data_IF_039785799577
#
_entry.id   IF_039785799577
#
_cell.length_a   1.000
_cell.length_b   1.000
_cell.length_c   1.000
_cell.angle_alpha   90.00
_cell.angle_beta   90.00
_cell.angle_gamma   90.00
#
_symmetry.space_group_name_H-M   'P 1'
#
loop_
_entity.id
_entity.type
_entity.pdbx_description
1 polymer ?
#
# COMPACT_ATOMS: atom_id res chain seq x y z
N UNK A 1 -7.33 -18.99 -14.47
CA UNK A 1 -6.62 -18.22 -13.55
C UNK A 1 -5.18 -18.07 -14.50
N UNK A 2 -3.79 -17.32 -13.71
CA UNK A 2 -2.64 -17.53 -14.49
C UNK A 2 -2.25 -19.08 -14.66
N UNK A 3 -2.60 -19.63 -13.37
CA UNK A 3 -2.58 -21.27 -13.69
C UNK A 3 -3.40 -22.17 -13.97
N UNK A 4 -4.25 -21.58 -14.92
CA UNK A 4 -5.40 -22.35 -15.27
C UNK A 4 -6.01 -22.58 -14.84
N UNK A 5 -6.46 -22.29 -13.62
CA UNK A 5 -7.37 -23.22 -12.56
C UNK A 5 -9.12 -22.11 -12.72
N UNK A 6 -9.97 -22.96 -12.56
CA UNK A 6 -10.85 -22.37 -12.63
C UNK A 6 -11.61 -21.75 -11.33
N UNK A 7 -12.11 -20.60 -10.74
CA UNK A 7 -12.41 -19.69 -9.74
C UNK A 7 -14.22 -18.69 -10.37
N UNK A 8 -14.19 -18.99 -8.82
CA UNK A 8 -15.69 -18.05 -9.07
C UNK A 8 -15.09 -16.98 -7.83
N UNK A 9 -15.26 -15.76 -8.18
CA UNK A 9 -15.15 -14.69 -7.02
C UNK A 9 -16.10 -14.29 -6.55
N UNK A 10 -16.55 -14.35 -5.32
CA UNK A 10 -17.62 -14.07 -4.62
C UNK A 10 -17.55 -12.55 -4.17
N UNK A 11 -18.37 -11.36 -4.26
CA UNK A 11 -18.59 -9.95 -4.32
C UNK A 11 -19.67 -10.03 -3.25
N UNK A 12 -20.14 -9.04 -2.29
CA UNK A 12 -21.15 -9.39 -2.14
C UNK A 12 -21.67 -7.88 -1.77
N UNK A 13 -20.97 -6.69 -2.39
CA UNK A 13 -21.29 -5.79 -2.79
C UNK A 13 -22.11 -5.41 -4.35
N UNK A 14 -22.67 -4.16 -4.44
CA UNK A 14 -23.25 -4.17 -5.97
C UNK A 14 -22.04 -4.21 -7.12
N UNK A 15 -21.01 -3.79 -6.51
CA UNK A 15 -19.78 -3.37 -7.77
C UNK A 15 -18.47 -3.96 -6.94
N UNK A 16 -17.79 -4.45 -7.70
CA UNK A 16 -16.48 -4.70 -7.48
C UNK A 16 -15.12 -3.62 -6.75
N UNK A 17 -14.68 -4.14 -6.38
CA UNK A 17 -13.26 -3.32 -6.25
C UNK A 17 -13.12 -3.08 -4.38
N UNK A 18 -14.06 -2.92 -3.93
CA UNK A 18 -13.84 -3.33 -2.23
C UNK A 18 -13.33 -1.66 -1.83
N UNK A 19 -12.08 -1.96 -1.12
CA UNK A 19 -11.62 -0.31 -0.84
C UNK A 19 -10.74 0.46 -1.71
N UNK A 20 -10.63 -0.12 -3.20
CA UNK A 20 -10.14 0.20 -4.56
C UNK A 20 -10.83 1.01 -5.42
N UNK A 21 -11.78 1.07 -5.35
CA UNK A 21 -13.10 1.18 -5.94
C UNK A 21 -13.20 2.73 -6.02
N UNK A 22 -13.73 3.06 -7.23
CA UNK A 22 -14.07 4.92 -7.70
C UNK A 22 -15.70 4.65 -7.74
N UNK A 23 -16.41 5.60 -7.71
CA UNK A 23 -17.88 6.03 -7.56
C UNK A 23 -18.11 7.26 -8.04
N UNK A 24 -18.59 7.70 -9.09
CA UNK A 24 -19.79 8.96 -8.71
C UNK A 24 -20.35 9.52 -7.81
N UNK A 25 -19.96 10.86 -7.56
CA UNK A 25 -20.44 11.75 -6.64
C UNK A 25 -21.15 12.42 -7.02
N UNK A 26 -22.26 12.67 -7.16
CA UNK A 26 -23.76 13.98 -7.78
C UNK A 26 -23.46 14.67 -7.31
N UNK A 27 -22.79 15.15 -6.46
CA UNK A 27 -22.90 16.59 -5.60
C UNK A 27 -21.58 16.99 -5.83
N UNK A 28 -20.30 16.36 -6.25
CA UNK A 28 -19.06 16.75 -6.74
C UNK A 28 -19.33 16.72 -8.45
N UNK A 29 -20.26 16.29 -8.94
CA UNK A 29 -20.22 16.16 -10.20
C UNK A 29 -19.06 15.36 -10.64
N UNK A 30 -18.11 14.08 -10.11
CA UNK A 30 -16.85 13.90 -10.26
C UNK A 30 -16.62 12.39 -9.84
N UNK A 31 -15.63 11.97 -10.24
CA UNK A 31 -15.44 10.30 -9.86
C UNK A 31 -14.61 10.45 -8.57
N UNK A 32 -15.03 9.59 -7.83
CA UNK A 32 -14.34 9.48 -6.23
C UNK A 32 -14.03 8.08 -6.32
N UNK A 33 -12.88 7.91 -5.69
CA UNK A 33 -11.97 6.94 -5.27
C UNK A 33 -12.40 6.60 -3.56
N UNK A 34 -12.98 5.60 -3.18
CA UNK A 34 -12.97 5.54 -1.95
C UNK A 34 -12.21 5.07 -0.84
N UNK A 35 -11.22 5.51 -1.37
CA UNK A 35 -9.63 6.46 -0.28
C UNK A 35 -8.90 6.89 -1.44
N UNK A 36 -7.90 7.30 -1.00
CA UNK A 36 -6.65 7.79 -1.06
C UNK A 36 -5.63 6.48 -1.21
N UNK A 37 -4.86 5.80 -1.81
CA UNK A 37 -3.80 4.86 -1.99
C UNK A 37 -2.92 5.46 -2.67
N UNK A 38 -1.41 5.65 -1.98
CA UNK A 38 -0.46 6.07 -2.35
C UNK A 38 0.39 5.27 -2.31
N UNK A 39 0.84 4.42 -3.73
CA UNK A 39 2.07 3.41 -3.95
C UNK A 39 3.34 3.82 -3.89
N UNK A 40 4.17 2.86 -3.38
CA UNK A 40 5.44 3.59 -3.46
C UNK A 40 5.93 1.99 -4.91
N UNK A 41 6.98 2.30 -5.62
CA UNK A 41 7.03 2.08 -6.79
C UNK A 41 7.92 0.26 -5.62
N UNK A 42 8.52 0.03 -5.40
CA UNK A 42 8.71 -1.17 -4.21
C UNK A 42 7.80 -2.21 -4.16
N UNK A 43 7.00 -1.56 -3.86
CA UNK A 43 5.51 -2.72 -3.72
C UNK A 43 5.42 -3.62 -5.25
N UNK A 44 6.42 -4.96 -4.89
CA UNK A 44 6.27 -5.52 -6.29
C UNK A 44 5.37 -6.66 -6.25
N UNK A 45 3.97 -7.07 -5.33
CA UNK A 45 3.08 -7.55 -5.73
C UNK A 45 2.36 -6.86 -6.06
N UNK A 46 2.24 -5.02 -5.78
CA UNK A 46 0.80 -4.53 -6.75
C UNK A 46 1.48 -4.36 -8.07
N UNK A 47 2.72 -3.86 -8.11
CA UNK A 47 3.21 -3.58 -9.44
C UNK A 47 3.24 -5.02 -10.63
N UNK A 48 3.17 -6.10 -9.94
CA UNK A 48 2.98 -7.87 -10.50
C UNK A 48 1.73 -7.47 -11.12
N UNK A 49 0.58 -7.36 -9.75
CA UNK A 49 -0.43 -7.51 -10.02
C UNK A 49 -0.72 -6.44 -11.66
N UNK A 50 -0.34 -5.41 -11.06
CA UNK A 50 -1.13 -3.95 -12.14
C UNK A 50 -0.79 -4.62 -13.75
N UNK A 51 0.41 -4.93 -13.68
CA UNK A 51 1.25 -5.86 -15.04
C UNK A 51 0.31 -6.91 -15.68
N UNK A 52 -0.21 -8.08 -14.84
CA UNK A 52 -0.68 -9.07 -15.11
C UNK A 52 -2.06 -8.98 -15.87
N UNK A 53 -2.79 -7.80 -14.82
CA UNK A 53 -4.44 -7.45 -15.61
C UNK A 53 -4.18 -6.43 -16.88
N UNK A 54 -2.98 -5.40 -16.82
CA UNK A 54 -3.08 -4.60 -17.92
C UNK A 54 -3.23 -3.25 -17.47
N UNK A 55 -3.13 -2.88 -15.77
CA UNK A 55 -3.39 -1.90 -15.72
C UNK A 55 -2.26 -0.76 -15.23
N UNK A 56 -1.05 -0.74 -15.69
CA UNK A 56 -0.18 -0.07 -14.69
C UNK A 56 -0.29 0.75 -15.87
N UNK A 57 -0.63 1.36 -17.15
CA UNK A 57 -0.81 2.12 -17.96
C UNK A 57 -1.46 3.49 -17.01
N UNK A 58 -2.22 3.03 -16.25
CA UNK A 58 -3.16 4.05 -15.19
C UNK A 58 -2.31 4.23 -13.86
N UNK A 59 -1.26 3.81 -14.00
CA UNK A 59 -0.10 4.39 -12.84
C UNK A 59 0.44 5.63 -12.97
N UNK A 60 0.43 6.73 -12.26
CA UNK A 60 1.33 7.69 -12.58
C UNK A 60 2.62 7.88 -11.06
N UNK A 61 3.90 6.89 -11.94
CA UNK A 61 4.85 6.86 -10.80
C UNK A 61 5.68 8.38 -11.14
N UNK A 62 5.70 9.14 -10.04
CA UNK A 62 6.12 10.04 -10.11
C UNK A 62 7.95 10.10 -10.20
N UNK A 63 8.50 11.46 -11.28
CA UNK A 63 9.70 11.08 -11.49
C UNK A 63 10.95 10.86 -10.64
N UNK A 64 10.80 11.16 -9.37
CA UNK A 64 11.63 10.87 -8.29
C UNK A 64 11.39 10.38 -7.22
N UNK A 65 11.70 10.10 -6.01
CA UNK A 65 11.43 9.93 -4.87
C UNK A 65 11.36 10.45 -3.65
N UNK A 66 11.03 11.87 -4.21
CA UNK A 66 10.61 12.81 -3.39
C UNK A 66 9.27 12.73 -2.44
N UNK A 67 8.85 12.64 -1.30
CA UNK A 67 7.93 12.80 -0.99
C UNK A 67 7.73 14.20 0.25
N UNK A 68 7.01 15.23 -0.45
CA UNK A 68 7.28 16.47 0.30
C UNK A 68 6.05 16.56 1.27
N UNK A 69 6.34 17.47 2.68
CA UNK A 69 5.71 17.04 3.64
C UNK A 69 5.71 18.65 4.03
N UNK A 70 5.12 18.82 4.51
CA UNK A 70 3.74 20.42 5.52
C UNK A 70 3.70 20.35 6.74
N UNK A 71 3.66 20.64 7.54
CA UNK A 71 3.38 21.24 8.74
C UNK A 71 2.34 22.44 8.56
N UNK A 72 1.09 22.30 8.52
CA UNK A 72 -0.13 22.99 8.51
C UNK A 72 0.01 24.02 9.88
N UNK A 73 0.07 24.38 10.75
CA UNK A 73 0.51 24.64 12.23
C UNK A 73 1.57 25.25 12.01
N UNK A 74 2.59 25.23 11.63
CA UNK A 74 3.93 25.90 11.50
C UNK A 74 4.19 26.65 10.32
N UNK A 75 3.99 26.11 8.90
CA UNK A 75 4.04 26.22 7.82
C UNK A 75 5.74 25.97 7.52
N UNK A 76 6.22 25.05 8.15
CA UNK A 76 7.19 23.96 8.28
C UNK A 76 7.27 23.30 6.80
N UNK A 77 8.59 23.54 6.20
CA UNK A 77 8.49 22.26 4.97
C UNK A 77 9.67 21.43 4.78
N UNK A 78 9.86 19.84 4.91
CA UNK A 78 10.60 19.32 4.63
C UNK A 78 10.24 18.30 3.21
N UNK A 79 11.25 17.78 3.11
CA UNK A 79 11.37 16.12 2.04
C UNK A 79 12.25 15.17 2.46
N UNK A 80 11.31 14.00 2.45
CA UNK A 80 11.97 12.57 2.62
C UNK A 80 12.12 12.14 1.38
N UNK A 81 13.61 12.20 0.67
CA UNK A 81 14.01 11.94 -0.39
C UNK A 81 15.50 10.85 -0.28
N UNK A 82 15.13 9.27 -0.50
CA UNK A 82 16.01 8.15 -0.34
C UNK A 82 17.09 8.29 -1.57
N UNK A 83 18.24 7.89 -1.11
CA UNK A 83 19.23 8.22 -2.58
C UNK A 83 18.97 6.90 -3.69
N UNK A 84 19.54 7.10 -4.16
CA UNK A 84 19.83 5.51 -5.11
C UNK A 84 20.67 4.72 -4.37
N UNK A 85 20.42 3.39 -4.70
CA UNK A 85 20.52 2.52 -4.03
C UNK A 85 20.25 2.21 -2.38
N UNK A 86 20.72 1.06 -2.06
CA UNK A 86 20.60 0.74 -0.69
C UNK A 86 20.73 1.06 0.17
N UNK A 87 21.75 1.76 0.57
CA UNK A 87 22.63 2.52 0.97
C UNK A 87 22.00 3.93 1.35
N UNK A 88 21.66 3.79 2.98
CA UNK A 88 20.71 5.13 2.90
C UNK A 88 22.00 6.40 3.22
N UNK A 89 22.38 6.72 2.89
CA UNK A 89 23.15 7.94 2.68
C UNK A 89 22.71 9.23 3.05
N UNK A 90 20.89 8.85 2.55
CA UNK A 90 20.25 10.22 2.61
C UNK A 90 19.98 10.77 3.66
N UNK A 91 20.15 10.11 4.78
CA UNK A 91 20.21 10.59 6.08
C UNK A 91 21.16 11.50 6.64
N UNK A 92 22.42 12.05 5.90
CA UNK A 92 23.06 12.91 6.26
C UNK A 92 22.91 13.90 5.82
N UNK A 93 22.55 14.25 4.58
CA UNK A 93 22.02 14.97 4.15
C UNK A 93 20.69 16.03 4.64
N UNK A 94 21.05 16.57 5.05
CA UNK A 94 19.52 17.49 5.85
C UNK A 94 18.36 17.95 5.16
N UNK A 95 19.05 18.61 3.66
CA UNK A 95 17.60 18.88 2.74
C UNK A 95 17.09 17.53 2.14
N UNK A 96 17.44 16.05 2.68
CA UNK A 96 17.06 14.88 2.24
C UNK A 96 16.44 14.38 3.17
N UNK A 97 15.70 14.87 4.33
CA UNK A 97 15.72 14.23 5.59
C UNK A 97 14.19 15.30 6.28
N UNK A 98 13.75 14.40 7.64
CA UNK A 98 13.00 14.93 7.81
C UNK A 98 13.54 16.54 8.82
N UNK A 99 13.06 17.65 8.95
CA UNK A 99 13.48 18.95 9.46
C UNK A 99 13.53 19.18 10.72
N UNK A 100 14.94 19.02 11.55
CA UNK A 100 15.14 19.32 12.88
C UNK A 100 15.63 17.56 13.11
N UNK A 101 15.63 16.58 12.14
CA UNK A 101 16.32 15.37 12.76
C UNK A 101 17.60 15.13 12.78
N UNK A 102 18.25 14.05 12.92
CA UNK A 102 19.33 13.70 13.11
C UNK A 102 19.63 12.18 12.34
N UNK A 103 21.18 11.77 12.04
CA UNK A 103 20.48 10.79 10.86
C UNK A 103 20.57 9.43 11.87
N UNK A 104 21.18 9.46 13.58
CA UNK A 104 20.94 8.59 14.35
C UNK A 104 19.37 8.34 14.45
N UNK A 105 18.50 9.15 14.39
CA UNK A 105 16.92 8.73 14.66
C UNK A 105 16.33 8.03 13.59
N UNK A 106 16.92 7.91 12.34
CA UNK A 106 16.55 6.78 10.86
C UNK A 106 17.28 5.36 11.32
N UNK A 107 18.48 5.37 12.17
CA UNK A 107 19.15 4.04 12.62
C UNK A 107 17.45 3.09 13.60
N UNK A 108 16.61 4.28 14.49
CA UNK A 108 15.55 3.07 14.68
C UNK A 108 14.61 2.15 13.70
N UNK A 109 14.97 2.85 12.74
CA UNK A 109 13.88 2.00 11.67
C UNK A 109 14.92 0.05 11.50
N UNK A 110 16.05 0.20 11.64
CA UNK A 110 17.00 -1.19 12.02
C UNK A 110 16.13 -2.23 13.25
N UNK A 111 15.44 -1.68 14.05
CA UNK A 111 14.73 -2.33 15.46
C UNK A 111 13.17 -2.48 14.72
N UNK A 112 12.68 -2.27 13.99
CA UNK A 112 11.15 -2.83 13.01
C UNK A 112 11.94 -4.55 12.97
N UNK A 113 13.05 -4.88 12.37
CA UNK A 113 13.24 -6.24 12.05
C UNK A 113 12.81 -7.53 13.39
N UNK A 114 13.00 -6.53 14.24
CA UNK A 114 13.12 -7.11 16.01
C UNK A 114 12.06 -6.61 16.66
N UNK A 115 11.06 -6.09 16.24
CA UNK A 115 10.26 -5.53 17.19
C UNK A 115 9.20 -6.22 18.44
N UNK A 116 8.85 -7.22 17.89
CA UNK A 116 8.23 -8.44 18.73
C UNK A 116 6.56 -7.32 18.91
N UNK A 117 6.26 -7.16 20.06
CA UNK A 117 5.12 -6.67 20.05
C UNK A 117 5.06 -5.38 20.63
N UNK A 118 6.17 -4.75 20.14
CA UNK A 118 5.90 -2.90 20.27
C UNK A 118 5.28 -2.46 19.67
N UNK A 119 4.54 -1.50 19.89
CA UNK A 119 3.57 0.02 18.90
C UNK A 119 5.03 0.69 17.90
N UNK A 120 4.48 1.35 17.05
CA UNK A 120 5.23 2.34 16.28
C UNK A 120 5.91 3.53 17.64
N UNK A 121 4.58 3.73 18.06
CA UNK A 121 5.14 5.03 19.34
C UNK A 121 6.53 3.86 20.24
N UNK A 122 6.17 3.10 20.68
CA UNK A 122 7.09 2.79 21.82
C UNK A 122 8.70 2.74 20.88
N UNK A 123 8.99 1.98 19.70
CA UNK A 123 9.79 2.15 19.24
C UNK A 123 11.09 3.60 18.78
N UNK A 124 10.11 4.48 18.38
CA UNK A 124 10.35 5.18 17.43
C UNK A 124 10.87 6.48 18.73
N UNK A 125 10.01 6.44 20.24
CA UNK A 125 9.90 7.36 20.85
C UNK A 125 8.98 8.90 20.24
N UNK A 126 8.06 9.09 21.48
CA UNK A 126 7.48 10.23 21.08
C UNK A 126 7.97 11.69 20.85
N UNK A 127 9.07 11.79 21.67
CA UNK A 127 10.02 12.98 21.43
C UNK A 127 10.77 13.34 20.40
N UNK A 128 10.87 12.27 19.80
CA UNK A 128 11.86 12.49 18.73
C UNK A 128 11.23 13.47 17.47
N UNK A 129 11.80 14.39 16.84
CA UNK A 129 11.42 14.95 15.69
C UNK A 129 10.77 14.07 14.72
N UNK A 130 11.68 13.29 13.83
CA UNK A 130 10.73 12.24 13.83
C UNK A 130 9.42 11.27 13.75
N UNK A 131 9.05 11.28 14.93
CA UNK A 131 8.28 10.37 15.17
C UNK A 131 7.19 11.36 15.02
N UNK A 132 6.56 12.97 15.20
CA UNK A 132 5.84 13.61 14.78
C UNK A 132 5.58 13.89 13.22
N UNK A 133 6.54 14.38 12.66
CA UNK A 133 7.02 14.48 11.24
C UNK A 133 7.14 13.36 10.32
N UNK A 134 7.23 12.32 10.48
CA UNK A 134 7.26 10.71 9.63
C UNK A 134 6.37 9.60 10.05
N UNK A 135 7.00 8.61 11.35
CA UNK A 135 7.01 7.72 12.03
C UNK A 135 5.47 7.75 12.25
N UNK A 136 5.03 8.67 13.02
CA UNK A 136 3.30 8.20 13.04
C UNK A 136 2.36 8.73 11.73
N UNK A 137 2.76 9.40 11.15
CA UNK A 137 1.81 9.90 9.84
C UNK A 137 1.89 8.61 8.95
N UNK A 138 3.10 7.81 8.79
CA UNK A 138 3.46 6.63 8.23
C UNK A 138 2.54 5.64 8.60
N UNK A 139 2.57 5.55 10.20
CA UNK A 139 1.75 4.37 10.59
C UNK A 139 0.19 4.41 10.57
N UNK A 140 -0.11 5.96 10.21
CA UNK A 140 -1.51 6.11 9.97
C UNK A 140 -1.90 5.77 8.50
N UNK A 141 -1.11 6.35 7.73
CA UNK A 141 -1.36 5.83 6.24
C UNK A 141 -0.83 4.01 6.14
N UNK A 142 -0.19 3.45 6.68
CA UNK A 142 0.52 2.43 6.34
C UNK A 142 -0.21 1.06 6.75
N UNK A 143 -0.99 1.19 8.51
CA UNK A 143 -1.31 0.23 9.06
C UNK A 143 -3.05 0.53 8.91
N UNK A 144 -3.12 2.08 8.84
CA UNK A 144 -4.63 2.82 9.02
C UNK A 144 -5.25 2.24 10.60
N UNK A 145 -4.03 2.68 11.17
CA UNK A 145 -3.81 2.88 13.05
C UNK A 145 -3.32 3.66 13.61
N UNK A 146 -3.24 4.33 14.50
CA UNK A 146 -2.86 5.68 15.45
C UNK A 146 -1.47 3.96 15.93
N UNK A 147 -0.11 5.35 15.91
CA UNK A 147 0.62 5.07 15.85
C UNK A 147 1.25 3.79 17.58
N UNK A 148 0.36 4.37 18.51
CA UNK A 148 -0.11 3.98 19.84
C UNK A 148 -0.26 2.49 19.74
N UNK A 149 -0.96 2.10 18.91
CA UNK A 149 -1.28 0.85 18.89
C UNK A 149 -1.16 -0.23 17.49
N UNK A 150 -0.68 0.76 16.78
CA UNK A 150 -0.46 0.25 15.66
C UNK A 150 1.20 -0.95 15.35
N UNK A 151 1.05 -2.10 15.29
CA UNK A 151 1.84 -2.98 15.26
C UNK A 151 3.42 -2.50 14.63
N UNK A 152 4.35 -1.81 15.45
CA UNK A 152 5.74 -1.46 14.32
C UNK A 152 6.29 -2.49 13.69
N UNK A 153 6.30 -3.61 13.76
CA UNK A 153 6.95 -4.72 12.91
C UNK A 153 5.93 -4.91 11.93
N UNK A 154 5.13 -4.42 11.57
CA UNK A 154 4.03 -4.42 9.84
C UNK A 154 5.00 -3.08 9.00
N UNK A 155 5.90 -2.51 9.66
CA UNK A 155 5.91 -1.34 8.91
C UNK A 155 7.71 -2.32 8.50
N UNK A 156 8.34 -3.39 8.78
CA UNK A 156 10.00 -4.13 8.42
C UNK A 156 9.58 -4.38 6.60
N UNK A 157 8.34 -4.74 6.32
CA UNK A 157 8.43 -5.12 4.93
C UNK A 157 7.94 -4.29 4.23
N UNK A 158 7.33 -2.88 4.33
CA UNK A 158 7.26 -1.51 3.76
C UNK A 158 8.45 -0.97 3.74
N UNK A 159 9.67 -0.87 4.86
CA UNK A 159 10.94 -0.03 4.61
C UNK A 159 11.93 -1.02 3.85
N UNK A 160 11.65 -2.26 3.93
CA UNK A 160 12.69 -3.05 3.00
C UNK A 160 12.16 -3.40 1.86
N UNK A 161 11.08 -2.80 1.62
CA UNK A 161 10.75 -3.08 -0.34
C UNK A 161 10.58 -1.92 -0.69
N UNK A 162 10.94 -0.24 0.01
CA UNK A 162 10.51 0.26 -0.47
C UNK A 162 12.31 1.45 -0.37
N UNK A 163 12.35 2.28 0.75
CA UNK A 163 12.79 3.13 1.31
C UNK A 163 14.60 2.21 1.44
N UNK A 164 14.59 0.98 1.77
CA UNK A 164 15.45 0.54 2.57
C UNK A 164 16.42 0.23 0.67
N UNK A 165 15.56 0.12 -0.17
CA UNK A 165 15.87 -0.43 -1.91
C UNK A 165 16.23 0.82 -2.65
N UNK A 166 16.19 1.90 -1.76
CA UNK A 166 16.55 3.52 -2.42
C UNK A 166 15.45 3.89 -3.16
N UNK A 167 15.60 4.51 -4.35
CA UNK A 167 15.11 6.02 -4.80
C UNK A 167 14.18 5.10 -5.92
N UNK A 168 15.33 4.67 -6.73
CA UNK A 168 13.89 3.22 -7.70
C UNK A 168 12.39 2.73 -7.14
N UNK A 169 12.60 2.03 -5.86
CA UNK A 169 12.07 1.70 -5.31
C UNK A 169 11.20 2.18 -3.99
N UNK A 170 11.37 3.42 -4.23
CA UNK A 170 10.61 4.69 -3.24
C UNK A 170 9.43 5.96 -4.21
N UNK A 171 9.35 5.73 -5.35
CA UNK A 171 8.91 6.80 -6.28
C UNK A 171 7.16 6.61 -5.91
N UNK A 172 6.80 7.66 -5.65
CA UNK A 172 5.42 7.69 -5.53
C UNK A 172 4.32 7.46 -6.70
N UNK A 173 3.62 6.25 -6.48
CA UNK A 173 2.52 6.14 -7.18
C UNK A 173 1.23 6.25 -7.33
N UNK A 174 0.09 7.04 -8.09
CA UNK A 174 -1.01 7.03 -7.97
C UNK A 174 -1.46 7.02 -9.15
N UNK A 175 -3.12 6.64 -8.72
CA UNK A 175 -3.97 6.39 -9.86
C UNK A 175 -4.01 7.44 -10.75
N UNK A 176 -4.07 7.64 -12.17
CA UNK A 176 -4.15 8.20 -12.83
C UNK A 176 -5.72 8.73 -13.22
N UNK A 177 -6.62 8.05 -13.09
CA UNK A 177 -8.18 8.25 -13.69
C UNK A 177 -9.06 7.19 -12.56
N UNK A 178 -8.36 7.13 -11.15
CA UNK A 178 -8.99 6.68 -10.40
C UNK A 178 -8.15 5.03 -10.00
N UNK A 179 -9.25 4.55 -9.00
CA UNK A 179 -8.48 3.24 -8.60
C UNK A 179 -9.52 1.92 -9.37
N UNK A 180 -10.28 2.45 -9.95
CA UNK A 180 -11.36 1.22 -10.45
C UNK A 180 -10.56 0.47 -11.89
N UNK A 181 -10.40 2.09 -12.45
CA UNK A 181 -9.36 1.99 -13.80
C UNK A 181 -8.46 1.21 -13.78
N UNK A 182 -7.30 1.82 -12.35
CA UNK A 182 -6.04 1.03 -12.50
C UNK A 182 -6.40 -0.37 -12.00
N UNK A 183 -6.83 -0.63 -11.11
CA UNK A 183 -7.07 -2.22 -10.16
C UNK A 183 -8.55 -2.83 -10.76
N UNK A 184 -9.13 -2.56 -11.15
CA UNK A 184 -10.85 -3.13 -11.04
C UNK A 184 -10.96 -3.29 -12.66
N UNK A 185 -11.10 -2.30 -13.21
CA UNK A 185 -12.19 -2.55 -14.52
C UNK A 185 -10.98 -3.39 -14.89
N UNK A 186 -9.49 -3.46 -15.44
CA UNK A 186 -8.26 -4.20 -15.94
C UNK A 186 -8.57 -5.84 -15.68
N UNK A 187 -8.78 -5.79 -14.14
CA UNK A 187 -9.12 -7.12 -13.36
C UNK A 187 -10.66 -7.76 -13.30
N UNK A 188 -11.21 -7.08 -13.64
CA UNK A 188 -12.38 -7.61 -14.30
C UNK A 188 -12.49 -8.11 -16.04
N UNK A 189 -11.82 -7.56 -16.59
CA UNK A 189 -11.98 -7.83 -18.18
C UNK A 189 -10.45 -8.47 -18.12
N UNK A 190 -9.93 -9.05 -17.46
CA UNK A 190 -8.69 -10.26 -17.38
C UNK A 190 -9.33 -11.35 -17.00
N UNK A 191 -10.40 -11.32 -16.37
CA UNK A 191 -11.08 -12.39 -15.56
C UNK A 191 -12.15 -12.84 -17.02
N UNK A 192 -12.51 -11.85 -17.15
CA UNK A 192 -13.89 -12.29 -17.99
C UNK A 192 -13.31 -12.58 -19.77
N UNK A 193 -12.13 -12.63 -19.98
CA UNK A 193 -11.50 -13.15 -21.46
C UNK A 193 -10.91 -15.25 -20.86
N UNK A 194 -11.33 -15.22 -19.65
CA UNK A 194 -10.82 -16.59 -19.44
C UNK A 194 -11.89 -17.46 -20.01
N UNK A 195 -11.94 -18.82 -19.25
CA UNK A 195 -12.94 -19.63 -19.61
C UNK A 195 -14.25 -19.43 -18.75
N UNK A 196 -15.53 -19.85 -19.42
CA UNK A 196 -17.08 -19.07 -18.50
C UNK A 196 -17.04 -19.70 -17.14
N UNK A 197 -16.10 -20.43 -16.99
CA UNK A 197 -15.83 -21.20 -15.28
C UNK A 197 -15.00 -19.77 -14.45
N UNK A 198 -14.53 -19.13 -14.95
CA UNK A 198 -13.94 -18.10 -14.30
C UNK A 198 -15.11 -16.64 -14.42
N UNK A 199 -15.49 -16.23 -13.24
CA UNK A 199 -16.47 -15.48 -12.81
C UNK A 199 -16.32 -14.75 -11.69
N UNK A 200 -17.39 -13.24 -11.43
CA UNK A 200 -17.66 -12.77 -10.96
C UNK A 200 -19.03 -13.20 -10.30
N UNK A 201 -19.44 -13.61 -9.32
CA UNK A 201 -20.55 -13.72 -8.86
C UNK A 201 -21.20 -13.14 -7.15
N UNK A 202 -22.68 -12.88 -6.89
CA UNK A 202 -22.71 -11.85 -6.02
C UNK A 202 -23.30 -13.26 -4.82
N UNK A 203 -22.67 -13.09 -3.23
CA UNK A 203 -23.49 -14.09 -2.35
C UNK A 203 -23.84 -13.28 -1.29
N UNK A 204 -24.52 -13.92 -0.68
CA UNK A 204 -25.60 -13.34 -0.08
C UNK A 204 -25.46 -14.35 1.70
N UNK A 205 -24.59 -15.14 1.35
CA UNK A 205 -24.60 -16.39 2.61
C UNK A 205 -23.67 -17.61 1.85
N UNK A 206 -22.92 -18.04 3.10
CA UNK A 206 -21.95 -19.26 2.74
C UNK A 206 -22.79 -20.39 3.29
N UNK A 207 -23.05 -21.54 2.86
CA UNK A 207 -23.73 -22.57 3.25
C UNK A 207 -22.38 -23.81 3.29
N UNK A 208 -22.64 -24.03 4.84
CA UNK A 208 -20.97 -25.41 4.98
C UNK A 208 -21.86 -26.51 4.62
N UNK A 209 -21.85 -27.49 3.52
CA UNK A 209 -21.88 -28.35 3.04
C UNK A 209 -21.02 -29.50 3.60
N UNK A 210 -21.64 -30.10 4.56
CA UNK A 210 -20.65 -31.38 4.46
C UNK A 210 -20.55 -32.28 3.43
N UNK A 211 -19.21 -32.32 3.12
CA UNK A 211 -19.00 -33.42 2.08
C UNK A 211 -19.19 -34.86 2.86
N UNK A 212 -20.19 -35.95 1.84
CA UNK A 212 -20.17 -37.09 2.44
C UNK A 212 -18.80 -37.77 2.53
N UNK A 213 -17.97 -38.52 3.45
CA UNK A 213 -16.70 -38.92 4.16
C UNK A 213 -16.96 -39.87 2.75
N UNK A 214 -15.97 -39.46 1.66
CA UNK A 214 -15.09 -40.71 0.79
C UNK A 214 -15.15 -42.08 1.37
N UNK A 215 -15.90 -43.23 0.65
CA UNK A 215 -15.28 -44.45 1.21
C UNK A 215 -14.51 -44.76 0.95
N UNK A 216 -13.61 -45.31 1.39
CA UNK A 216 -12.35 -45.46 1.48
C UNK A 216 -12.15 -47.11 0.09
N UNK A 217 -12.29 -47.26 -0.55
CA UNK A 217 -11.96 -48.26 -1.74
C UNK A 217 -11.32 -49.01 -0.77
N UNK A 218 -12.04 -50.52 -0.62
CA UNK A 218 -10.88 -51.63 0.00
C UNK A 218 -10.11 -52.30 -0.97
#
# INVERSE_FOLDING_TARGET
TEAGARVIVHEAAGQAGGRCRSFHDDMLGAEIDNGNHLLLSGNRSAMRFLATIGGERELLAMPTAAIPFLDLETGERWTVQPNAGPLGWWIFAPSRRVLGSRATHYLAAIRLARAGNASVADLFGRQTPTFRRFWEPLAVAVLNTAAAEGAAKLLWPVMTETIGRGAAASRPCIARDGLSKAFVDPALGWLAARPPSTRIARSRSLKRTSAPARRRWC
#
